data_IF_625815191179
#
_entry.id   IF_625815191179
#
_cell.length_a   1.000
_cell.length_b   1.000
_cell.length_c   1.000
_cell.angle_alpha   90.00
_cell.angle_beta   90.00
_cell.angle_gamma   90.00
#
_symmetry.space_group_name_H-M   'P 1'
#
loop_
_entity.id
_entity.type
_entity.pdbx_description
1 polymer ?
#
# COMPACT_ATOMS: atom_id res chain seq x y z
N UNK A 1 0.92 -6.94 -10.29
CA UNK A 1 0.85 -7.10 -8.80
C UNK A 1 2.16 -6.09 -8.14
N UNK A 2 3.42 -6.25 -7.99
CA UNK A 2 4.39 -5.36 -7.88
C UNK A 2 5.16 -4.72 -9.49
N UNK A 3 5.84 -3.82 -9.37
CA UNK A 3 7.40 -3.22 -10.08
C UNK A 3 8.75 -3.39 -8.69
N UNK A 4 9.16 -4.09 -9.21
CA UNK A 4 11.06 -3.73 -8.46
C UNK A 4 11.86 -3.47 -9.24
N UNK A 5 12.37 -3.01 -8.33
CA UNK A 5 14.22 -2.78 -9.31
C UNK A 5 15.30 -3.13 -7.81
N UNK A 6 16.48 -4.32 -8.47
CA UNK A 6 16.99 -4.44 -7.20
C UNK A 6 18.23 -3.27 -7.17
N UNK A 7 18.70 -2.92 -6.20
CA UNK A 7 19.62 -2.22 -5.71
C UNK A 7 21.08 -2.63 -5.00
N UNK A 8 22.06 -2.00 -4.85
CA UNK A 8 23.51 -2.70 -3.86
C UNK A 8 23.72 -1.88 -2.73
N UNK A 9 22.93 -1.06 -2.34
CA UNK A 9 23.20 -0.11 -1.10
C UNK A 9 22.35 -0.59 -0.17
N UNK A 10 22.59 -0.51 1.15
CA UNK A 10 21.80 -0.85 2.29
C UNK A 10 20.15 -0.16 2.39
N UNK A 11 19.85 0.01 1.28
CA UNK A 11 18.47 0.78 1.66
C UNK A 11 17.62 0.10 0.68
N UNK A 12 16.03 -0.10 0.93
CA UNK A 12 15.16 -0.73 0.16
C UNK A 12 13.69 0.51 0.58
N UNK A 13 13.11 0.97 -0.82
CA UNK A 13 12.48 2.14 -0.67
C UNK A 13 11.28 1.60 -1.19
N UNK A 14 9.84 1.32 -0.36
CA UNK A 14 8.78 0.66 -0.53
C UNK A 14 7.69 1.78 -0.83
N UNK A 15 7.63 1.33 -1.82
CA UNK A 15 5.92 2.37 -2.11
C UNK A 15 4.60 1.64 -1.76
N UNK A 16 4.00 1.38 -0.88
CA UNK A 16 2.75 0.09 -0.88
C UNK A 16 1.42 0.66 -1.41
N UNK A 17 1.48 2.25 -1.62
CA UNK A 17 0.39 2.79 -1.76
C UNK A 17 0.35 3.68 -3.02
N UNK A 18 1.16 3.20 -4.36
CA UNK A 18 1.64 3.95 -5.18
C UNK A 18 0.56 3.53 -6.73
N UNK A 19 0.75 2.29 -6.41
CA UNK A 19 -0.20 1.49 -7.56
C UNK A 19 -1.82 2.54 -7.82
N UNK A 20 -2.54 1.71 -9.03
CA UNK A 20 -3.88 2.62 -9.31
C UNK A 20 -4.86 1.53 -9.98
N UNK A 21 -4.14 0.31 -10.09
CA UNK A 21 -4.79 -0.91 -11.13
C UNK A 21 -6.11 -0.73 -10.13
N UNK A 22 -7.29 -1.20 -10.50
CA UNK A 22 -8.20 -1.74 -9.59
C UNK A 22 -8.80 -2.68 -10.51
N UNK A 23 -8.87 -4.19 -10.58
CA UNK A 23 -9.19 -5.01 -11.13
C UNK A 23 -10.80 -5.24 -11.34
N UNK A 24 -11.82 -5.24 -12.64
CA UNK A 24 -12.45 -5.12 -13.21
C UNK A 24 -13.58 -5.65 -12.23
N UNK A 25 -13.70 -6.80 -12.04
CA UNK A 25 -14.49 -7.87 -10.62
C UNK A 25 -14.40 -7.01 -9.54
N UNK A 26 -13.67 -6.23 -8.97
CA UNK A 26 -13.56 -5.20 -8.07
C UNK A 26 -14.44 -3.59 -8.21
N UNK A 27 -14.00 -3.52 -9.62
CA UNK A 27 -14.35 -1.75 -9.68
C UNK A 27 -15.89 -2.00 -9.73
N UNK A 28 -16.60 -3.20 -10.63
CA UNK A 28 -17.59 -3.23 -11.03
C UNK A 28 -18.66 -3.16 -9.73
N UNK A 29 -18.03 -3.66 -8.09
CA UNK A 29 -18.64 -3.41 -7.01
C UNK A 29 -18.63 -2.20 -6.50
N UNK A 30 -17.82 -1.47 -6.88
CA UNK A 30 -17.20 0.14 -6.16
C UNK A 30 -17.84 1.38 -6.58
N UNK A 31 -18.12 2.42 -5.44
CA UNK A 31 -18.79 3.50 -5.41
C UNK A 31 -17.66 4.32 -6.71
N UNK A 32 -18.88 5.34 -7.02
CA UNK A 32 -18.07 6.37 -7.72
C UNK A 32 -16.65 6.86 -7.40
N UNK A 33 -16.74 7.33 -5.88
CA UNK A 33 -15.81 7.75 -5.21
C UNK A 33 -14.56 7.11 -4.90
N UNK A 34 -14.50 5.76 -5.02
CA UNK A 34 -13.67 4.68 -4.87
C UNK A 34 -12.69 4.46 -6.32
N UNK A 35 -13.80 4.71 -7.10
CA UNK A 35 -12.78 4.90 -8.27
C UNK A 35 -12.07 6.41 -8.83
N UNK A 36 -12.51 7.29 -7.90
CA UNK A 36 -11.12 8.18 -8.24
C UNK A 36 -9.78 8.16 -7.17
N UNK A 37 -9.80 7.20 -6.37
CA UNK A 37 -8.46 6.68 -6.26
C UNK A 37 -7.70 7.68 -5.13
N UNK A 38 -8.88 8.76 -4.19
CA UNK A 38 -7.88 9.39 -3.77
C UNK A 38 -6.68 9.52 -2.64
N UNK A 39 -7.20 8.09 -2.34
CA UNK A 39 -6.08 7.88 -1.07
C UNK A 39 -4.93 6.81 -1.43
N UNK A 40 -4.71 7.06 -2.62
CA UNK A 40 -3.38 6.45 -3.36
C UNK A 40 -2.32 7.50 -3.70
N UNK A 41 -0.96 7.02 -3.09
CA UNK A 41 0.25 7.68 -3.13
C UNK A 41 1.04 8.07 -4.36
N UNK A 42 -0.13 9.07 -5.10
CA UNK A 42 0.07 9.29 -6.75
C UNK A 42 1.76 9.91 -6.39
N UNK A 43 2.28 9.64 -7.96
CA UNK A 43 3.75 9.95 -8.10
C UNK A 43 5.19 9.77 -7.22
N UNK A 44 4.64 8.80 -6.13
CA UNK A 44 5.67 8.79 -5.70
C UNK A 44 7.06 8.27 -5.91
N UNK A 45 7.01 7.05 -6.69
CA UNK A 45 8.01 6.28 -8.10
C UNK A 45 9.00 7.23 -8.58
N UNK A 46 8.25 8.37 -9.07
CA UNK A 46 8.50 9.65 -9.71
C UNK A 46 9.58 10.33 -8.91
N UNK A 47 8.77 10.59 -7.63
CA UNK A 47 9.59 11.59 -7.00
C UNK A 47 10.71 11.12 -5.92
N UNK A 48 10.87 9.94 -6.14
CA UNK A 48 11.91 8.77 -5.54
C UNK A 48 13.04 8.56 -6.72
N UNK A 49 12.42 8.74 -7.90
CA UNK A 49 13.17 8.30 -9.02
C UNK A 49 14.87 8.38 -8.58
N UNK A 50 15.39 9.58 -8.00
CA UNK A 50 16.87 9.69 -7.76
C UNK A 50 17.71 8.42 -6.74
N UNK A 51 16.77 7.77 -5.58
CA UNK A 51 17.05 6.78 -5.01
C UNK A 51 17.76 5.20 -5.94
N UNK A 52 17.20 5.51 -7.53
CA UNK A 52 18.33 4.65 -7.80
C UNK A 52 19.50 5.19 -8.37
N UNK A 53 19.89 5.98 -8.78
CA UNK A 53 21.21 6.55 -9.01
C UNK A 53 22.10 6.40 -7.37
N UNK A 54 21.37 6.30 -6.34
CA UNK A 54 21.92 6.07 -5.01
C UNK A 54 22.38 4.61 -4.67
N UNK A 55 21.50 3.70 -5.62
CA UNK A 55 21.96 2.15 -5.39
C UNK A 55 20.75 2.04 -4.53
N UNK A 56 19.97 2.47 -4.35
CA UNK A 56 18.40 1.72 -3.07
C UNK A 56 17.58 0.55 -4.18
N UNK A 57 16.98 -0.51 -3.64
CA UNK A 57 16.58 -1.30 -4.26
C UNK A 57 15.13 -0.65 -4.21
N UNK A 58 13.64 -0.44 -5.00
CA UNK A 58 12.73 -0.15 -4.75
C UNK A 58 11.76 -1.14 -4.99
N UNK A 59 10.63 -1.19 -4.82
CA UNK A 59 9.40 -1.81 -4.97
C UNK A 59 8.03 -1.12 -4.57
N UNK A 60 7.57 -1.14 -5.64
CA UNK A 60 6.08 -0.31 -6.03
C UNK A 60 4.81 -1.20 -6.42
N UNK A 61 3.46 -0.97 -5.40
CA UNK A 61 2.40 -1.41 -5.17
C UNK A 61 2.09 -1.25 -7.10
N UNK A 62 1.17 -2.11 -7.69
CA UNK A 62 0.86 -1.56 -8.85
C UNK A 62 -0.80 -1.72 -9.25
N UNK A 63 -1.35 -2.27 -7.82
CA UNK A 63 -2.82 -1.80 -7.58
C UNK A 63 -2.83 -1.33 -6.84
N UNK A 64 -4.60 -0.06 -6.76
CA UNK A 64 -4.76 0.54 -5.83
C UNK A 64 -5.00 -0.13 -4.42
N UNK A 65 -4.29 0.90 -2.99
CA UNK A 65 -4.74 0.36 -1.61
C UNK A 65 -6.04 0.04 -1.37
N UNK A 66 -7.32 0.55 -2.18
CA UNK A 66 -8.46 -0.34 -2.29
C UNK A 66 -8.63 -1.11 -2.68
N UNK A 67 -8.13 -1.77 -3.42
CA UNK A 67 -8.18 -3.76 -3.52
C UNK A 67 -7.61 -4.36 -2.56
N UNK A 68 -6.16 -3.87 -1.87
CA UNK A 68 -5.41 -4.49 -0.72
C UNK A 68 -4.81 -3.50 -0.02
N UNK A 69 -4.72 -3.04 1.11
CA UNK A 69 -3.63 -2.49 1.62
C UNK A 69 -2.54 -3.05 2.33
N UNK A 70 -1.26 -2.65 1.45
CA UNK A 70 0.23 -3.52 1.63
C UNK A 70 0.70 -2.86 2.69
N UNK A 71 0.33 -1.91 3.55
CA UNK A 71 0.46 -1.16 4.63
C UNK A 71 -0.05 -1.33 6.15
N UNK A 72 -0.70 -2.69 5.93
CA UNK A 72 -1.18 -3.36 6.82
C UNK A 72 -1.24 -4.95 7.23
N UNK A 73 -0.73 -5.53 8.42
CA UNK A 73 -0.90 -7.02 8.48
C UNK A 73 -2.10 -7.87 7.97
N UNK A 74 -1.78 -8.78 7.57
CA UNK A 74 -2.28 -9.53 6.90
C UNK A 74 -3.46 -10.33 7.76
N UNK A 75 -3.20 -10.19 9.15
CA UNK A 75 -4.43 -10.67 9.80
C UNK A 75 -5.09 -9.25 10.21
N UNK A 76 -5.23 -8.46 9.73
CA UNK A 76 -5.70 -6.82 9.74
C UNK A 76 -5.80 -6.21 11.22
N UNK A 77 -5.16 -6.56 12.41
CA UNK A 77 -5.02 -6.03 13.40
C UNK A 77 -4.58 -4.59 13.70
N UNK A 78 -5.46 -4.28 14.32
CA UNK A 78 -5.42 -2.40 14.25
C UNK A 78 -3.79 -2.31 15.31
N UNK A 79 -2.99 -1.63 14.81
CA UNK A 79 -1.91 -1.56 15.20
C UNK A 79 -2.18 0.11 16.82
N UNK A 80 -3.30 1.09 16.14
CA UNK A 80 -3.45 1.60 17.24
C UNK A 80 -5.42 1.48 17.87
N UNK A 81 -5.84 0.77 18.33
CA UNK A 81 -6.73 0.59 19.35
C UNK A 81 -7.35 2.06 19.85
N UNK A 82 -8.60 2.15 19.54
CA UNK A 82 -9.18 3.56 19.92
C UNK A 82 -8.90 4.30 18.47
N UNK A 83 -8.34 4.40 17.78
CA UNK A 83 -8.54 5.26 16.59
C UNK A 83 -8.96 4.80 15.33
N UNK A 84 -9.40 5.80 14.90
CA UNK A 84 -10.35 5.57 13.39
C UNK A 84 -9.02 5.63 12.24
N UNK A 85 -8.86 4.28 11.84
CA UNK A 85 -8.25 3.62 10.70
C UNK A 85 -8.62 2.91 9.84
N UNK A 86 -7.91 2.50 8.81
CA UNK A 86 -8.38 2.00 7.47
C UNK A 86 -8.01 0.42 8.10
N UNK A 87 -8.89 -0.53 7.10
CA UNK A 87 -8.44 -2.20 7.24
C UNK A 87 -7.54 -2.70 6.53
N UNK A 88 -7.49 -3.75 6.04
CA UNK A 88 -6.33 -4.61 5.23
C UNK A 88 -7.32 -4.60 4.03
N UNK A 89 -8.66 -4.91 3.58
CA UNK A 89 -8.89 -4.49 2.91
C UNK A 89 -10.21 -3.29 3.05
N UNK A 90 -9.70 -2.33 3.06
CA UNK A 90 -10.39 -0.80 3.38
C UNK A 90 -12.03 -0.52 2.24
N UNK A 91 -13.12 -0.73 3.46
CA UNK A 91 -14.28 -0.20 3.23
C UNK A 91 -14.81 1.16 2.84
N UNK A 92 -13.75 2.09 3.37
CA UNK A 92 -14.09 3.52 2.94
C UNK A 92 -12.72 4.06 3.05
N UNK A 93 -13.13 5.49 2.35
CA UNK A 93 -11.81 6.29 2.13
C UNK A 93 -11.21 6.98 2.94
N UNK A 94 -10.21 7.44 3.01
CA UNK A 94 -9.66 8.65 3.85
C UNK A 94 -10.33 9.49 4.55
N UNK A 95 -11.86 10.06 3.78
CA UNK A 95 -12.74 11.19 3.95
C UNK A 95 -13.86 10.46 4.33
N UNK A 96 -14.10 9.21 4.72
CA UNK A 96 -15.21 8.16 5.35
C UNK A 96 -16.35 8.06 3.80
N UNK A 97 -15.73 8.24 2.82
CA UNK A 97 -16.73 7.50 1.64
C UNK A 97 -16.34 6.14 1.39
N UNK A 98 -17.95 5.49 1.25
CA UNK A 98 -17.69 3.94 1.25
C UNK A 98 -17.12 3.68 -0.01
N UNK A 99 -16.21 2.57 0.19
CA UNK A 99 -15.40 2.21 -1.39
C UNK A 99 -16.24 1.14 -1.84
N UNK A 100 -17.34 0.39 -1.28
CA UNK A 100 -17.98 -0.79 -2.18
C UNK A 100 -19.93 0.20 -2.20
N UNK A 101 -20.58 -0.37 -3.04
CA UNK A 101 -21.86 -0.50 -3.11
C UNK A 101 -22.60 -1.24 -1.97
N UNK A 102 -23.54 -0.94 -1.20
CA UNK A 102 -24.26 -1.75 0.02
C UNK A 102 -24.51 -3.23 -0.59
N UNK A 103 -24.25 -3.97 0.67
CA UNK A 103 -23.79 -5.78 0.09
C UNK A 103 -23.18 -5.54 -0.69
N UNK A 104 -22.10 -5.34 -1.35
CA UNK A 104 -20.71 -5.88 -2.06
C UNK A 104 -19.08 -5.84 -1.85
N UNK A 105 -19.06 -5.31 -0.63
CA UNK A 105 -18.04 -5.16 0.37
C UNK A 105 -17.34 -7.25 0.49
N UNK A 106 -15.96 -6.61 0.54
CA UNK A 106 -15.28 -8.28 0.44
C UNK A 106 -15.94 -9.30 1.84
N UNK A 107 -15.89 -10.52 1.36
CA UNK A 107 -16.35 -11.18 2.88
C UNK A 107 -14.86 -12.06 2.82
N UNK A 108 -14.75 -12.69 4.31
CA UNK A 108 -13.40 -13.10 4.56
C UNK A 108 -12.84 -13.99 3.26
N UNK A 109 -13.65 -15.18 2.83
CA UNK A 109 -12.93 -16.02 1.61
C UNK A 109 -12.35 -15.07 0.33
N UNK A 110 -13.09 -13.62 0.16
CA UNK A 110 -12.42 -12.98 -0.50
C UNK A 110 -10.82 -12.44 -0.20
N UNK A 111 -11.15 -12.05 1.24
CA UNK A 111 -9.56 -11.02 2.00
C UNK A 111 -8.56 -12.34 1.78
N UNK A 112 -8.71 -13.35 1.96
CA UNK A 112 -7.81 -14.96 2.24
C UNK A 112 -7.27 -14.65 0.66
N UNK A 113 -8.30 -14.51 -0.42
CA UNK A 113 -8.06 -15.01 -1.96
C UNK A 113 -7.02 -13.34 -2.20
N UNK A 114 -7.43 -12.32 -1.88
CA UNK A 114 -6.61 -10.86 -2.05
C UNK A 114 -5.74 -10.93 -1.03
N UNK A 115 -5.20 -11.61 -0.32
CA UNK A 115 -3.74 -12.00 0.32
C UNK A 115 -3.03 -12.70 0.02
N UNK A 116 -3.21 -13.72 -0.71
CA UNK A 116 -2.33 -14.75 -1.74
C UNK A 116 -1.83 -13.74 -2.84
N UNK A 117 -2.55 -12.81 -3.55
CA UNK A 117 -2.84 -12.76 -5.34
C UNK A 117 -2.06 -11.50 -4.82
N UNK A 118 -1.92 -10.60 -3.78
CA UNK A 118 -1.92 -9.14 -4.13
C UNK A 118 -0.68 -9.01 -2.64
N UNK A 119 -1.16 -9.03 -1.61
CA UNK A 119 -0.07 -9.31 -0.26
C UNK A 119 0.93 -10.13 -0.37
N UNK A 120 0.52 -11.44 -0.15
CA UNK A 120 1.83 -12.11 0.08
C UNK A 120 3.15 -12.23 -0.76
N UNK A 121 3.09 -12.01 -2.28
CA UNK A 121 4.30 -11.79 -3.24
C UNK A 121 4.91 -10.50 -2.94
N UNK A 122 4.26 -9.21 -2.69
CA UNK A 122 4.45 -7.99 -2.38
C UNK A 122 5.78 -7.83 -1.02
N UNK A 123 5.37 -8.50 0.24
CA UNK A 123 6.46 -8.71 1.00
C UNK A 123 6.76 -9.97 1.31
N UNK A 124 6.51 -10.95 0.59
CA UNK A 124 8.02 -11.94 0.01
C UNK A 124 9.12 -11.42 -0.63
N UNK A 125 8.78 -10.40 -1.79
CA UNK A 125 10.00 -10.20 -2.53
C UNK A 125 10.54 -8.88 -1.69
N UNK A 126 9.52 -8.14 -0.95
CA UNK A 126 10.24 -7.34 0.01
C UNK A 126 11.19 -8.00 1.32
N UNK A 127 10.38 -9.00 1.91
CA UNK A 127 11.51 -10.01 2.93
C UNK A 127 12.74 -10.36 2.00
N UNK A 128 12.78 -10.94 0.96
CA UNK A 128 14.14 -11.63 0.63
C UNK A 128 14.67 -10.14 0.23
N UNK A 129 14.30 -9.21 -0.32
CA UNK A 129 15.50 -8.19 -0.62
C UNK A 129 16.30 -7.74 0.29
N UNK A 130 15.60 -7.60 2.00
CA UNK A 130 16.01 -6.99 2.94
C UNK A 130 17.21 -8.42 3.34
N UNK A 131 16.49 -9.53 3.42
CA UNK A 131 17.57 -10.69 3.91
C UNK A 131 18.85 -10.57 3.12
N UNK A 132 18.51 -11.01 1.58
CA UNK A 132 19.86 -10.54 0.69
C UNK A 132 20.46 -9.08 1.22
N UNK A 133 20.37 -7.53 1.13
CA UNK A 133 21.29 -7.19 1.56
C UNK A 133 21.56 -6.53 3.11
N UNK A 134 21.12 -7.70 4.01
CA UNK A 134 21.59 -7.46 5.15
C UNK A 134 22.59 -8.50 5.37
N UNK A 135 22.17 -9.69 4.50
CA UNK A 135 23.30 -10.66 4.25
C UNK A 135 24.68 -9.86 4.01
N UNK A 136 24.70 -8.92 3.16
CA UNK A 136 25.58 -8.36 2.09
C UNK A 136 26.31 -7.07 2.71
N UNK A 137 25.79 -6.39 3.89
CA UNK A 137 26.36 -5.17 4.34
C UNK A 137 25.95 -5.37 6.22
N UNK A 138 25.54 -6.25 6.53
CA UNK A 138 25.22 -6.48 8.18
C UNK A 138 23.75 -5.87 8.73
N UNK A 139 23.64 -5.28 7.80
CA UNK A 139 22.46 -4.13 8.58
C UNK A 139 21.61 -3.79 7.13
N UNK A 140 20.05 -3.16 7.22
CA UNK A 140 19.78 -2.60 5.70
C UNK A 140 18.24 -1.37 6.52
N UNK A 141 18.26 -0.41 5.70
CA UNK A 141 17.20 0.51 6.10
C UNK A 141 16.17 0.18 4.98
N UNK A 142 14.89 0.06 5.68
CA UNK A 142 13.53 -0.06 4.83
C UNK A 142 13.15 1.60 4.48
N UNK A 143 13.25 2.49 3.55
CA UNK A 143 11.91 3.19 3.93
C UNK A 143 11.22 3.02 3.24
N UNK A 144 9.68 2.64 3.71
CA UNK A 144 8.29 2.96 3.53
C UNK A 144 7.84 4.58 2.79
N UNK A 145 7.77 4.94 1.89
CA UNK A 145 7.29 5.88 1.30
C UNK A 145 5.94 6.29 1.26
N UNK A 146 5.48 7.29 1.98
CA UNK A 146 4.09 7.39 1.47
C UNK A 146 3.67 9.02 1.05
N UNK A 147 2.55 9.14 1.26
CA UNK A 147 2.22 11.11 0.69
C UNK A 147 0.58 11.09 1.43
N UNK A 148 0.20 11.85 1.86
CA UNK A 148 -1.03 12.70 2.20
C UNK A 148 -1.46 13.78 1.94
N UNK A 149 -3.15 14.31 1.74
CA UNK A 149 -3.69 15.46 1.26
C UNK A 149 -3.05 16.00 3.15
N UNK A 150 -2.60 17.46 2.49
CA UNK A 150 -2.32 18.67 3.77
C UNK A 150 -3.24 18.92 4.47
N UNK A 151 -4.38 18.19 4.55
CA UNK A 151 -5.77 18.62 5.72
C UNK A 151 -6.52 16.85 5.40
N UNK A 152 -6.46 16.37 6.56
CA UNK A 152 -7.03 14.87 6.68
C UNK A 152 -7.56 14.75 8.50
N UNK A 153 -8.90 15.47 8.46
CA UNK A 153 -9.46 15.33 9.87
C UNK A 153 -10.03 14.17 10.20
N UNK A 154 -9.86 13.19 9.41
CA UNK A 154 -10.13 11.16 9.87
C UNK A 154 -8.80 11.34 10.75
N UNK A 155 -7.42 11.64 10.83
CA UNK A 155 -6.27 11.34 10.88
C UNK A 155 -5.69 12.23 12.11
N UNK A 156 -5.69 13.19 11.43
CA UNK A 156 -5.05 14.29 12.30
C UNK A 156 -5.78 15.80 11.92
N UNK A 157 -5.37 16.76 13.25
CA UNK A 157 -5.92 18.05 13.50
C UNK A 157 -5.28 19.27 12.69
N UNK A 158 -5.99 19.96 12.07
CA UNK A 158 -5.64 20.90 10.97
C UNK A 158 -4.88 20.77 9.49
N UNK A 159 -3.39 21.47 9.63
CA UNK A 159 -2.82 21.10 8.24
C UNK A 159 -1.62 20.56 8.46
N UNK A 160 -0.95 19.34 7.79
CA UNK A 160 0.58 18.99 8.02
C UNK A 160 1.64 19.86 7.27
#
# INVERSE_FOLDING_TARGET
MFSFTPGTAPLVVSFPHAGTEIPDAISERMTPEALQRADVDWHLPQLYAFCRAMGASMIAAQFARHVIDLNRPPEDTSLYPGQDVTGLLPTDTFRKEPLYRPGQAPDAAEAEARRAIYWQPYHDALRAELDRLHGLHGGVVLWDAHSIASVMPRFFDGKL
#
